data_IF_931123051808
#
_entry.id   IF_931123051808
#
_cell.length_a   1.000
_cell.length_b   1.000
_cell.length_c   1.000
_cell.angle_alpha   90.00
_cell.angle_beta   90.00
_cell.angle_gamma   90.00
#
_symmetry.space_group_name_H-M   'P 1'
#
loop_
_entity.id
_entity.type
_entity.pdbx_description
1 polymer ?
#
# COMPACT_ATOMS: atom_id res chain seq x y z
N UNK A 1 15.44 46.93 17.73
CA UNK A 1 15.07 46.68 16.31
C UNK A 1 14.61 47.32 15.74
N UNK A 2 15.11 47.23 14.34
CA UNK A 2 15.24 48.95 13.80
C UNK A 2 14.56 48.64 12.07
N UNK A 3 14.01 49.93 12.02
CA UNK A 3 12.87 50.09 10.67
C UNK A 3 14.07 49.48 9.24
N UNK A 4 13.02 49.22 8.40
CA UNK A 4 13.37 48.89 7.45
C UNK A 4 14.08 50.16 6.21
N UNK A 5 15.39 49.64 6.29
CA UNK A 5 16.10 50.34 4.90
C UNK A 5 15.77 50.12 3.77
N UNK A 6 15.55 51.00 2.97
CA UNK A 6 15.24 50.63 1.31
C UNK A 6 15.86 50.13 0.42
N UNK A 7 16.76 49.36 0.58
CA UNK A 7 17.36 47.95 0.14
C UNK A 7 17.85 46.82 0.95
N UNK A 8 16.40 46.53 1.16
CA UNK A 8 17.11 44.84 1.25
C UNK A 8 16.43 43.87 0.08
N UNK A 9 17.25 43.09 -0.19
CA UNK A 9 17.11 42.28 -1.15
C UNK A 9 16.26 41.30 -0.64
N UNK A 10 16.14 40.59 -2.12
CA UNK A 10 14.52 39.52 -1.85
C UNK A 10 14.68 38.80 -1.11
N UNK A 11 15.36 37.93 -1.02
CA UNK A 11 16.27 37.12 -0.06
C UNK A 11 15.76 37.57 2.02
N UNK A 12 16.77 38.62 1.92
CA UNK A 12 16.43 39.53 3.47
C UNK A 12 14.81 39.62 3.31
N UNK A 13 14.37 40.01 2.41
CA UNK A 13 12.87 40.86 2.77
C UNK A 13 11.88 39.12 2.87
N UNK A 14 12.42 37.85 2.63
CA UNK A 14 11.68 36.77 2.44
C UNK A 14 11.91 36.27 4.08
N UNK A 15 13.24 36.31 4.64
CA UNK A 15 13.41 35.99 6.05
C UNK A 15 12.59 36.54 6.96
N UNK A 16 13.01 38.27 6.37
CA UNK A 16 12.09 38.88 7.41
C UNK A 16 10.51 38.65 7.65
N UNK A 17 10.22 38.59 6.29
CA UNK A 17 8.19 38.46 6.51
C UNK A 17 7.70 36.98 6.52
N UNK A 18 8.54 35.86 6.21
CA UNK A 18 8.32 34.59 6.43
C UNK A 18 9.29 33.78 7.19
N UNK A 19 10.33 33.84 7.04
CA UNK A 19 11.47 33.31 8.76
C UNK A 19 11.77 32.28 7.27
N UNK A 20 11.55 33.04 6.09
CA UNK A 20 12.27 31.84 4.85
C UNK A 20 13.98 32.64 4.68
N UNK A 21 14.59 31.07 5.08
CA UNK A 21 16.57 31.57 4.32
C UNK A 21 16.47 30.59 3.21
N UNK A 22 17.17 31.04 2.38
CA UNK A 22 17.08 30.93 1.25
C UNK A 22 18.81 30.04 0.54
N UNK A 23 19.48 30.94 1.48
CA UNK A 23 20.90 31.07 1.76
C UNK A 23 21.48 29.57 2.12
N UNK A 24 20.56 28.71 2.79
CA UNK A 24 21.04 27.28 2.59
C UNK A 24 20.46 26.49 1.83
N UNK A 25 20.21 26.87 0.73
CA UNK A 25 20.33 26.38 -0.97
C UNK A 25 22.13 26.10 -1.20
N UNK A 26 22.73 27.45 -0.91
CA UNK A 26 24.08 27.24 -1.29
C UNK A 26 25.24 26.83 -0.33
N UNK A 27 24.84 26.57 0.26
CA UNK A 27 25.78 26.05 1.91
C UNK A 27 25.79 24.23 1.29
N UNK A 28 27.37 24.30 1.25
CA UNK A 28 28.24 23.00 1.11
C UNK A 28 27.26 21.78 1.43
N UNK A 29 27.44 21.80 3.60
CA UNK A 29 26.39 21.16 4.09
C UNK A 29 25.45 20.65 3.89
N UNK A 30 24.45 21.75 3.48
CA UNK A 30 23.04 21.40 2.79
C UNK A 30 22.84 19.73 1.83
N UNK A 31 23.28 20.26 0.94
CA UNK A 31 23.36 19.16 -0.10
C UNK A 31 23.95 17.88 0.46
N UNK A 32 25.21 17.81 1.00
CA UNK A 32 26.13 16.99 1.93
C UNK A 32 25.00 15.93 2.85
N UNK A 33 24.16 17.02 3.57
CA UNK A 33 23.15 16.59 4.58
C UNK A 33 21.88 15.69 3.42
N UNK A 34 21.46 16.40 2.55
CA UNK A 34 20.52 16.02 1.26
C UNK A 34 21.01 14.39 0.91
N UNK A 35 22.11 14.33 0.64
CA UNK A 35 22.43 13.31 -0.52
C UNK A 35 22.82 11.88 0.49
N UNK A 36 23.05 12.30 2.17
CA UNK A 36 23.35 11.31 3.29
C UNK A 36 21.84 10.99 3.21
N UNK A 37 21.17 11.85 3.44
CA UNK A 37 19.25 11.62 3.45
C UNK A 37 18.61 10.43 2.55
N UNK A 38 18.78 11.01 1.35
CA UNK A 38 18.41 10.30 0.06
C UNK A 38 19.44 8.78 0.21
N UNK A 39 20.51 8.77 0.53
CA UNK A 39 20.93 7.68 0.18
C UNK A 39 20.48 6.53 1.38
N UNK A 40 20.07 7.20 2.90
CA UNK A 40 19.75 6.44 3.92
C UNK A 40 18.04 5.83 3.59
N UNK A 41 17.68 6.78 3.30
CA UNK A 41 15.66 6.74 2.74
C UNK A 41 15.83 5.86 1.47
N UNK A 42 16.72 5.97 0.49
CA UNK A 42 16.55 4.83 -0.25
C UNK A 42 16.71 3.34 -0.15
N UNK A 43 17.62 3.14 0.90
CA UNK A 43 18.10 2.27 1.75
C UNK A 43 16.88 1.41 2.77
N UNK A 44 16.44 2.47 3.08
CA UNK A 44 15.14 2.15 3.95
C UNK A 44 14.50 1.96 3.60
N UNK A 45 13.79 2.51 2.66
CA UNK A 45 12.52 2.35 1.78
C UNK A 45 12.84 0.91 0.63
N UNK A 46 13.89 0.78 0.18
CA UNK A 46 14.69 -0.87 -0.32
C UNK A 46 13.91 -1.90 0.64
N UNK A 47 14.86 -1.69 1.72
CA UNK A 47 14.20 -2.79 2.55
C UNK A 47 13.28 -2.79 3.63
N UNK A 48 12.33 -1.99 3.66
CA UNK A 48 10.99 -1.82 3.72
C UNK A 48 10.29 -2.48 2.68
N UNK A 49 10.16 -2.09 1.52
CA UNK A 49 9.39 -2.83 0.18
C UNK A 49 9.89 -4.41 0.30
N UNK A 50 11.18 -4.56 0.77
CA UNK A 50 11.46 -5.83 0.40
C UNK A 50 11.09 -7.08 1.22
N UNK A 51 11.12 -6.27 2.62
CA UNK A 51 10.22 -6.90 3.76
C UNK A 51 8.77 -7.21 3.48
N UNK A 52 8.30 -6.40 2.87
CA UNK A 52 6.85 -6.15 2.86
C UNK A 52 6.47 -7.08 1.82
N UNK A 53 7.38 -6.92 0.32
CA UNK A 53 7.13 -7.83 -0.25
C UNK A 53 7.09 -9.38 0.11
N UNK A 54 8.56 -10.09 1.03
CA UNK A 54 8.22 -11.21 1.18
C UNK A 54 7.52 -11.50 2.30
N UNK A 55 6.60 -10.75 2.84
CA UNK A 55 5.58 -10.80 3.96
C UNK A 55 4.42 -10.98 3.08
N UNK A 56 4.18 -10.13 1.67
CA UNK A 56 2.88 -10.15 1.25
C UNK A 56 3.55 -11.91 0.51
N UNK A 57 4.34 -12.02 -0.06
CA UNK A 57 4.07 -13.33 -1.03
C UNK A 57 4.00 -14.82 -0.17
N UNK A 58 3.99 -14.56 0.88
CA UNK A 58 3.20 -15.71 2.21
C UNK A 58 2.07 -15.53 2.62
N UNK A 59 1.20 -14.14 2.21
CA UNK A 59 -0.27 -14.17 2.48
C UNK A 59 -0.83 -15.33 1.72
N UNK A 60 -2.08 -15.84 2.19
CA UNK A 60 -2.90 -16.40 1.45
C UNK A 60 -2.10 -17.95 0.45
N UNK A 61 -1.07 -18.35 0.86
CA UNK A 61 -0.44 -19.56 0.85
C UNK A 61 0.30 -20.00 2.32
N UNK A 62 0.60 -21.25 1.94
CA UNK A 62 1.25 -22.28 3.18
C UNK A 62 0.28 -23.20 3.67
N UNK A 63 -1.20 -23.01 3.38
CA UNK A 63 -2.28 -24.42 3.97
C UNK A 63 -1.69 -25.49 3.08
N UNK A 64 -2.54 -26.46 3.40
CA UNK A 64 -2.26 -28.02 3.07
C UNK A 64 -1.91 -27.84 1.47
N UNK A 65 -0.99 -28.57 0.39
CA UNK A 65 -1.35 -28.71 -0.64
C UNK A 65 -2.38 -29.81 -1.16
N UNK A 66 -3.13 -28.73 -1.98
CA UNK A 66 -4.74 -28.70 -2.61
C UNK A 66 -5.14 -28.49 -3.61
N UNK A 67 -5.83 -28.93 -4.43
CA UNK A 67 -6.61 -28.76 -5.68
C UNK A 67 -7.36 -26.98 -5.05
N UNK A 68 -6.67 -26.15 -5.96
CA UNK A 68 -7.83 -24.54 -6.15
C UNK A 68 -9.12 -24.85 -5.88
N UNK A 69 -9.80 -24.41 -5.26
CA UNK A 69 -11.28 -24.35 -5.12
C UNK A 69 -12.27 -24.11 -6.76
N UNK A 70 -13.08 -24.56 -7.17
CA UNK A 70 -13.01 -24.56 -8.46
C UNK A 70 -14.22 -23.12 -8.97
N UNK A 71 -13.75 -22.02 -9.67
CA UNK A 71 -14.62 -21.42 -9.86
C UNK A 71 -15.97 -21.18 -11.14
N UNK A 72 -16.77 -20.49 -11.04
CA UNK A 72 -17.32 -20.33 -12.33
C UNK A 72 -17.57 -18.49 -12.48
N UNK A 73 -17.04 -17.75 -13.70
CA UNK A 73 -17.32 -16.26 -13.98
C UNK A 73 -17.71 -16.25 -15.02
N UNK A 74 -18.96 -14.72 -14.77
CA UNK A 74 -18.94 -14.18 -16.48
C UNK A 74 -18.28 -13.48 -16.78
N UNK A 75 -17.70 -13.64 -18.36
CA UNK A 75 -17.24 -13.13 -19.05
C UNK A 75 -17.12 -12.00 -20.41
N UNK A 76 -15.96 -11.26 -20.59
CA UNK A 76 -16.40 -10.04 -21.76
C UNK A 76 -16.90 -10.76 -22.98
N UNK A 77 -17.13 -12.34 -23.05
CA UNK A 77 -17.89 -13.03 -24.49
C UNK A 77 -17.66 -12.12 -25.77
N UNK A 78 -15.80 -12.50 -26.14
CA UNK A 78 -15.66 -11.62 -27.56
C UNK A 78 -15.10 -12.80 -28.20
N UNK A 79 -15.43 -12.70 -29.28
CA UNK A 79 -15.33 -13.74 -30.60
C UNK A 79 -14.08 -14.21 -30.47
N UNK A 80 -12.87 -15.14 -30.90
CA UNK A 80 -12.28 -15.63 -31.11
C UNK A 80 -10.91 -15.37 -29.90
N UNK A 81 -11.40 -14.86 -29.21
CA UNK A 81 -11.28 -14.68 -27.71
C UNK A 81 -11.49 -15.57 -26.66
N UNK A 82 -12.73 -15.37 -25.78
CA UNK A 82 -13.23 -16.34 -24.45
C UNK A 82 -13.86 -17.09 -25.14
N UNK A 83 -14.55 -17.54 -26.57
CA UNK A 83 -15.84 -18.13 -26.88
C UNK A 83 -14.66 -19.25 -27.16
N UNK A 84 -13.78 -19.83 -27.32
CA UNK A 84 -12.91 -20.74 -27.15
C UNK A 84 -12.78 -21.59 -25.84
N UNK A 85 -13.17 -21.02 -24.88
CA UNK A 85 -12.65 -20.95 -23.36
C UNK A 85 -14.08 -21.52 -22.41
N UNK A 86 -15.09 -20.90 -23.69
CA UNK A 86 -16.69 -20.72 -22.74
C UNK A 86 -17.36 -21.38 -23.28
N UNK A 87 -18.47 -21.59 -22.19
CA UNK A 87 -19.93 -22.48 -22.46
C UNK A 87 -20.49 -21.20 -23.47
N UNK A 88 -21.75 -22.08 -24.30
CA UNK A 88 -22.35 -21.32 -24.50
C UNK A 88 -23.24 -20.10 -24.45
N UNK A 89 -23.41 -19.66 -23.18
CA UNK A 89 -23.93 -18.84 -22.26
C UNK A 89 -22.31 -17.75 -22.05
N UNK A 90 -21.10 -17.92 -22.52
CA UNK A 90 -20.24 -16.96 -22.21
C UNK A 90 -19.33 -16.94 -20.51
N UNK A 91 -19.91 -17.88 -20.05
CA UNK A 91 -18.83 -18.26 -18.77
C UNK A 91 -17.63 -18.99 -18.74
N UNK A 92 -17.15 -18.82 -18.00
CA UNK A 92 -15.88 -19.59 -17.81
C UNK A 92 -15.46 -20.45 -16.94
N UNK A 93 -15.20 -21.59 -16.74
CA UNK A 93 -15.47 -22.32 -15.58
C UNK A 93 -14.09 -23.02 -15.49
N UNK A 94 -13.37 -23.25 -14.38
CA UNK A 94 -11.70 -23.59 -14.29
C UNK A 94 -11.55 -24.86 -14.41
N UNK A 95 -12.58 -25.63 -13.57
CA UNK A 95 -12.30 -26.98 -13.64
C UNK A 95 -12.47 -27.70 -15.32
N UNK A 96 -12.96 -27.27 -16.57
CA UNK A 96 -13.44 -27.36 -17.77
C UNK A 96 -11.73 -27.10 -18.32
N UNK A 97 -11.02 -26.03 -17.98
CA UNK A 97 -9.44 -26.02 -18.38
C UNK A 97 -8.37 -26.95 -17.57
N UNK A 98 -8.52 -27.91 -16.93
CA UNK A 98 -7.78 -28.58 -16.52
C UNK A 98 -7.07 -29.57 -18.15
N UNK A 99 -5.44 -29.77 -17.66
CA UNK A 99 -4.71 -30.11 -18.53
C UNK A 99 -3.93 -28.92 -19.33
N UNK A 100 -4.19 -27.38 -19.03
CA UNK A 100 -3.58 -26.41 -19.37
C UNK A 100 -2.82 -25.60 -18.51
N UNK A 101 -1.62 -25.25 -18.18
CA UNK A 101 -1.17 -24.00 -17.21
C UNK A 101 -2.25 -23.09 -17.31
N UNK A 102 -2.30 -22.42 -15.92
CA UNK A 102 -3.57 -21.03 -15.76
C UNK A 102 -2.55 -20.42 -15.30
N UNK A 103 -2.43 -18.66 -15.76
CA UNK A 103 -2.08 -18.30 -15.32
C UNK A 103 -3.34 -17.21 -15.26
N UNK A 104 -3.56 -17.25 -13.63
CA UNK A 104 -4.75 -16.30 -12.78
C UNK A 104 -4.49 -15.24 -12.52
N UNK A 105 -4.69 -14.27 -12.80
CA UNK A 105 -4.09 -12.70 -13.09
C UNK A 105 -6.13 -12.04 -12.22
N UNK A 106 -5.60 -11.50 -10.93
CA UNK A 106 -6.80 -11.15 -9.95
C UNK A 106 -6.47 -9.24 -10.16
N UNK A 107 -7.20 -8.97 -10.98
CA UNK A 107 -6.81 -7.52 -11.43
C UNK A 107 -8.30 -6.32 -10.92
N UNK A 108 -7.99 -5.36 -11.17
CA UNK A 108 -8.86 -4.36 -11.31
C UNK A 108 -8.41 -3.35 -12.33
N UNK A 109 -9.76 -2.68 -13.43
CA UNK A 109 -9.60 -1.12 -13.81
C UNK A 109 -8.52 0.01 -13.14
N UNK A 110 -9.17 0.35 -12.09
CA UNK A 110 -8.58 1.14 -11.61
C UNK A 110 -7.32 0.85 -10.83
N UNK A 111 -6.51 -0.09 -11.40
CA UNK A 111 -5.36 -0.42 -10.51
C UNK A 111 -4.16 -0.45 -11.09
N UNK A 112 -3.33 1.28 -10.66
CA UNK A 112 -1.95 1.15 -11.57
C UNK A 112 -1.03 -0.16 -11.49
N UNK A 113 -0.73 -0.95 -10.53
CA UNK A 113 -0.01 -1.81 -10.03
C UNK A 113 -0.06 -3.26 -10.90
N UNK A 114 -1.65 -3.76 -11.11
CA UNK A 114 -2.40 -4.24 -12.12
C UNK A 114 -1.49 -4.57 -13.61
N UNK A 115 -2.05 -2.93 -14.20
CA UNK A 115 -1.58 -2.39 -15.32
C UNK A 115 0.42 -2.68 -15.48
N UNK A 116 1.16 -2.79 -14.34
CA UNK A 116 2.12 -3.03 -14.80
C UNK A 116 2.49 -4.43 -14.67
N UNK A 117 1.82 -5.26 -13.93
CA UNK A 117 1.77 -6.91 -14.21
C UNK A 117 0.87 -7.49 -15.76
N UNK A 118 0.26 -6.38 -16.04
CA UNK A 118 -0.40 -6.82 -17.24
C UNK A 118 0.57 -6.43 -18.53
N UNK A 119 1.39 -5.33 -18.38
CA UNK A 119 2.37 -5.02 -19.61
C UNK A 119 3.28 -6.64 -19.39
N UNK A 120 3.84 -6.62 -18.23
CA UNK A 120 4.70 -7.86 -18.50
C UNK A 120 4.46 -9.38 -18.98
N UNK A 121 3.00 -9.71 -18.34
CA UNK A 121 2.26 -10.75 -19.50
C UNK A 121 2.09 -10.48 -21.00
N UNK A 122 2.01 -9.24 -21.33
CA UNK A 122 1.65 -9.22 -23.25
C UNK A 122 3.12 -9.24 -23.78
N UNK A 123 4.28 -8.55 -22.60
CA UNK A 123 5.20 -8.57 -23.11
C UNK A 123 5.82 -10.49 -23.25
N UNK A 124 5.54 -11.43 -22.22
CA UNK A 124 5.99 -12.69 -22.52
C UNK A 124 4.64 -13.49 -23.26
N UNK A 125 3.79 -13.20 -23.47
CA UNK A 125 2.92 -13.90 -24.00
C UNK A 125 3.30 -14.52 -24.94
N UNK A 126 3.75 -14.28 -26.25
CA UNK A 126 4.72 -14.85 -26.86
C UNK A 126 5.74 -15.68 -26.97
N UNK A 127 6.36 -15.78 -25.83
CA UNK A 127 6.95 -16.72 -25.08
C UNK A 127 5.98 -17.54 -25.05
N UNK A 128 5.15 -17.32 -23.92
CA UNK A 128 4.92 -18.81 -23.58
C UNK A 128 3.75 -19.35 -24.32
N UNK A 129 3.53 -19.01 -25.18
CA UNK A 129 2.77 -19.42 -26.57
C UNK A 129 3.14 -20.68 -26.78
N UNK A 130 4.98 -20.20 -27.07
CA UNK A 130 5.36 -20.67 -28.05
C UNK A 130 6.58 -22.03 -27.26
N UNK A 131 5.95 -22.18 -26.18
CA UNK A 131 6.64 -22.92 -25.35
C UNK A 131 6.51 -24.80 -25.58
N UNK A 132 7.91 -25.52 -25.72
CA UNK A 132 7.28 -26.45 -26.12
C UNK A 132 6.85 -27.70 -25.82
N UNK A 133 6.37 -27.42 -24.19
CA UNK A 133 5.98 -28.35 -23.37
C UNK A 133 4.59 -28.83 -23.19
N UNK A 134 4.12 -30.36 -22.80
CA UNK A 134 3.03 -30.62 -23.52
C UNK A 134 1.45 -30.24 -22.91
N UNK A 135 1.75 -29.09 -21.81
CA UNK A 135 0.70 -28.45 -21.31
C UNK A 135 0.41 -27.02 -21.68
N UNK A 136 -0.17 -26.44 -22.72
CA UNK A 136 -0.46 -25.37 -23.01
C UNK A 136 -0.51 -24.26 -22.15
N UNK A 137 -0.16 -22.81 -21.64
CA UNK A 137 -0.33 -21.69 -21.04
C UNK A 137 -1.37 -20.73 -21.50
N UNK A 138 -2.15 -20.74 -20.55
CA UNK A 138 -3.57 -19.86 -20.73
C UNK A 138 -3.71 -19.01 -19.49
N UNK A 139 -4.06 -17.57 -20.23
CA UNK A 139 -3.92 -16.22 -18.99
C UNK A 139 -5.22 -16.21 -18.79
N UNK A 140 -5.78 -16.12 -17.90
CA UNK A 140 -7.24 -15.59 -17.11
C UNK A 140 -7.39 -14.21 -16.25
N UNK A 141 -7.93 -13.23 -16.68
CA UNK A 141 -8.06 -12.07 -15.89
C UNK A 141 -8.96 -11.98 -15.35
N UNK A 142 -9.22 -11.64 -13.87
CA UNK A 142 -10.46 -11.10 -13.64
C UNK A 142 -10.41 -9.81 -12.46
N UNK A 143 -11.59 -9.89 -12.84
CA UNK A 143 -11.87 -7.98 -12.06
C UNK A 143 -12.39 -8.70 -10.47
N UNK A 144 -11.48 -8.24 -9.66
CA UNK A 144 -12.26 -8.50 -8.57
C UNK A 144 -12.75 -7.48 -7.46
N UNK A 145 -13.06 -6.22 -8.48
CA UNK A 145 -13.86 -5.36 -7.46
C UNK A 145 -15.09 -5.37 -8.44
N UNK A 146 -15.65 -6.50 -8.50
CA UNK A 146 -17.43 -6.41 -8.85
C UNK A 146 -18.28 -5.61 -8.42
N UNK A 147 -18.10 -5.59 -7.15
CA UNK A 147 -19.17 -4.20 -6.37
C UNK A 147 -18.91 -3.15 -6.65
N UNK A 148 -17.91 -2.40 -7.76
CA UNK A 148 -17.64 -1.23 -7.86
C UNK A 148 -17.89 -1.16 -9.39
N UNK A 149 -16.40 -1.90 -9.83
CA UNK A 149 -16.24 -2.10 -11.55
C UNK A 149 -16.95 -3.18 -11.83
N UNK A 150 -17.91 -2.78 -13.19
CA UNK A 150 -18.47 -3.75 -14.45
C UNK A 150 -18.08 -4.27 -15.31
N UNK A 151 -18.57 -5.56 -15.44
CA UNK A 151 -17.65 -6.33 -16.88
C UNK A 151 -17.80 -5.63 -18.10
N UNK A 152 -18.83 -4.51 -18.26
CA UNK A 152 -18.26 -3.53 -19.56
C UNK A 152 -17.49 -2.35 -19.10
N UNK A 153 -17.19 -2.09 -17.95
CA UNK A 153 -16.41 -0.99 -17.28
C UNK A 153 -14.65 -2.10 -17.47
N UNK A 154 -14.17 -2.99 -17.20
CA UNK A 154 -13.76 -3.72 -17.55
C UNK A 154 -13.59 -3.89 -18.96
N UNK A 155 -14.42 -3.98 -19.87
CA UNK A 155 -13.95 -3.90 -21.57
C UNK A 155 -13.78 -2.39 -22.11
N UNK A 156 -13.31 -1.67 -21.11
CA UNK A 156 -12.80 -0.39 -21.85
C UNK A 156 -11.59 -0.14 -21.38
N UNK A 157 -10.72 0.47 -22.49
CA UNK A 157 -9.81 0.83 -23.07
C UNK A 157 -9.26 2.08 -21.80
N UNK A 158 -8.35 2.22 -21.21
CA UNK A 158 -7.92 3.68 -20.30
C UNK A 158 -6.42 4.17 -20.66
N UNK A 159 -6.15 4.65 -22.04
CA UNK A 159 -4.86 4.88 -21.84
C UNK A 159 -3.81 5.97 -20.81
N UNK A 160 -5.20 6.73 -20.02
CA UNK A 160 -4.29 7.72 -18.97
C UNK A 160 -4.06 6.64 -17.82
N UNK A 161 -4.85 5.89 -17.70
CA UNK A 161 -4.37 4.84 -16.48
C UNK A 161 -3.45 3.61 -16.96
N UNK A 162 -2.92 3.35 -18.50
CA UNK A 162 -2.66 2.93 -18.72
C UNK A 162 -3.22 0.93 -18.94
N UNK A 163 -4.10 0.93 -18.87
CA UNK A 163 -5.24 0.21 -18.74
C UNK A 163 -5.74 -0.32 -20.35
N UNK A 164 -5.34 -1.58 -20.87
CA UNK A 164 -5.90 -1.73 -22.23
C UNK A 164 -7.01 -3.24 -21.99
N UNK A 165 -7.42 -3.10 -22.69
CA UNK A 165 -8.33 -4.58 -22.39
C UNK A 165 -7.86 -5.80 -23.32
N UNK A 166 -7.23 -6.46 -22.69
CA UNK A 166 -6.10 -8.18 -22.72
C UNK A 166 -6.49 -8.84 -23.58
N UNK A 167 -5.65 -9.41 -24.54
CA UNK A 167 -6.52 -9.96 -25.39
C UNK A 167 -6.35 -11.61 -25.33
N UNK A 168 -6.36 -11.95 -24.10
CA UNK A 168 -6.84 -13.12 -23.19
C UNK A 168 -7.82 -12.86 -22.71
N UNK A 169 -8.73 -14.40 -21.87
CA UNK A 169 -9.84 -14.46 -21.04
C UNK A 169 -9.71 -13.32 -19.92
N UNK A 170 -11.04 -12.65 -20.01
CA UNK A 170 -11.53 -11.40 -19.31
C UNK A 170 -13.17 -11.64 -18.60
N UNK A 171 -12.73 -12.01 -17.34
CA UNK A 171 -14.46 -11.78 -16.64
C UNK A 171 -14.01 -11.20 -15.57
N UNK A 172 -15.39 -10.78 -14.85
CA UNK A 172 -15.58 -10.56 -13.60
C UNK A 172 -15.86 -11.64 -12.44
N UNK A 173 -15.31 -11.77 -11.61
CA UNK A 173 -15.59 -12.34 -9.98
C UNK A 173 -16.98 -11.98 -9.77
N UNK A 174 -17.46 -13.12 -8.38
CA UNK A 174 -19.21 -12.50 -7.76
C UNK A 174 -18.91 -13.32 -6.42
N UNK A 175 -19.20 -12.70 -5.39
CA UNK A 175 -19.55 -13.16 -4.43
C UNK A 175 -20.21 -14.64 -4.36
N UNK A 176 -20.58 -15.34 -5.16
CA UNK A 176 -21.06 -16.12 -5.84
C UNK A 176 -20.27 -17.39 -6.36
N UNK A 177 -19.08 -16.66 -7.25
CA UNK A 177 -18.15 -17.54 -8.08
C UNK A 177 -17.61 -19.04 -7.94
N UNK A 178 -17.53 -19.18 -6.48
CA UNK A 178 -16.47 -20.18 -5.84
C UNK A 178 -17.70 -21.01 -6.07
N UNK A 179 -17.43 -22.62 -6.18
CA UNK A 179 -17.95 -23.77 -6.00
C UNK A 179 -17.21 -24.25 -5.25
N UNK A 180 -17.85 -24.43 -3.56
CA UNK A 180 -17.60 -24.70 -2.72
C UNK A 180 -18.06 -26.12 -2.31
N UNK A 181 -19.32 -26.50 -2.90
CA UNK A 181 -19.57 -28.14 -2.90
C UNK A 181 -20.99 -27.59 -3.42
N UNK A 182 -20.62 -28.85 -5.10
CA UNK A 182 -21.50 -29.12 -6.34
C UNK A 182 -22.90 -29.32 -5.50
N UNK A 183 -22.85 -30.66 -5.00
CA UNK A 183 -24.18 -31.10 -4.20
C UNK A 183 -24.75 -30.65 -3.54
N UNK A 184 -24.53 -29.88 -2.53
CA UNK A 184 -25.26 -28.87 -1.97
C UNK A 184 -25.44 -27.40 -2.32
N UNK A 185 -24.78 -27.09 -3.67
CA UNK A 185 -24.81 -25.70 -4.31
C UNK A 185 -24.92 -25.07 -3.48
N UNK A 186 -23.36 -25.18 -2.87
CA UNK A 186 -22.49 -23.97 -1.75
C UNK A 186 -21.55 -23.30 -2.30
N UNK A 187 -22.34 -21.83 -2.70
CA UNK A 187 -20.60 -21.11 -3.37
C UNK A 187 -20.72 -20.18 -2.88
N UNK A 188 -18.88 -19.61 -2.56
CA UNK A 188 -18.25 -19.13 -1.72
C UNK A 188 -18.07 -17.53 -3.28
N UNK A 189 -17.19 -16.94 -1.87
CA UNK A 189 -16.85 -15.13 -2.77
C UNK A 189 -15.73 -15.65 -3.09
N UNK A 190 -15.01 -14.92 -4.58
CA UNK A 190 -13.71 -15.13 -5.11
C UNK A 190 -12.51 -14.75 -4.54
N UNK A 191 -12.87 -13.47 -3.59
CA UNK A 191 -11.88 -12.91 -3.79
C UNK A 191 -11.23 -13.17 -2.26
N UNK A 192 -12.46 -13.75 -1.47
CA UNK A 192 -12.26 -14.68 -0.02
C UNK A 192 -11.88 -15.71 -0.52
N UNK A 193 -11.52 -16.77 -0.61
CA UNK A 193 -11.62 -17.90 -1.38
C UNK A 193 -9.89 -17.63 -1.52
N UNK A 194 -9.81 -16.93 -2.93
CA UNK A 194 -8.31 -16.88 -3.50
C UNK A 194 -7.50 -16.10 -2.98
N UNK A 195 -7.70 -15.11 -1.82
CA UNK A 195 -6.82 -14.40 -1.07
C UNK A 195 -6.43 -13.17 -1.84
N UNK A 196 -7.72 -12.82 -2.88
CA UNK A 196 -7.93 -11.26 -3.72
C UNK A 196 -7.93 -10.09 -3.07
N UNK A 197 -7.81 -9.91 -1.79
CA UNK A 197 -7.97 -8.69 -1.55
C UNK A 197 -6.79 -7.83 -1.49
N UNK A 198 -5.61 -8.30 -2.09
CA UNK A 198 -4.16 -7.93 -2.17
C UNK A 198 -4.24 -8.26 -3.59
N UNK A 199 -4.49 -6.84 -4.48
CA UNK A 199 -4.45 -6.67 -6.09
C UNK A 199 -3.30 -6.21 -6.64
N UNK A 200 -2.19 -6.55 -7.56
CA UNK A 200 -2.81 -7.47 -8.61
C UNK A 200 -2.42 -8.57 -7.39
N UNK A 201 -2.90 -9.82 -7.71
CA UNK A 201 -2.67 -11.33 -7.32
C UNK A 201 -2.59 -12.06 -8.37
N UNK A 202 -1.59 -12.68 -9.34
CA UNK A 202 -1.30 -13.61 -10.38
C UNK A 202 -0.76 -14.77 -9.43
N UNK A 203 -1.68 -15.88 -9.96
CA UNK A 203 -1.36 -17.85 -9.49
C UNK A 203 -0.99 -18.23 -10.69
N UNK A 204 -0.04 -18.61 -10.46
CA UNK A 204 0.37 -20.08 -11.97
C UNK A 204 -0.31 -21.31 -11.40
N UNK A 205 -1.43 -21.82 -11.96
CA UNK A 205 -1.91 -23.10 -11.86
C UNK A 205 -1.52 -23.98 -12.91
N UNK A 206 -0.86 -25.31 -12.25
CA UNK A 206 -0.72 -26.22 -12.91
C UNK A 206 -1.72 -27.00 -13.41
N UNK A 207 -1.55 -27.94 -14.61
CA UNK A 207 -2.62 -28.81 -15.33
C UNK A 207 -3.68 -30.02 -14.80
N UNK A 208 -2.96 -29.85 -13.01
CA UNK A 208 -3.91 -30.32 -12.25
C UNK A 208 -4.50 -29.73 -11.31
N UNK A 209 -4.34 -28.63 -11.44
CA UNK A 209 -4.89 -27.36 -10.60
C UNK A 209 -4.47 -27.32 -9.25
N UNK A 210 -3.27 -27.41 -9.03
CA UNK A 210 -2.51 -26.95 -8.03
C UNK A 210 -1.62 -25.19 -8.05
N UNK A 211 -1.60 -25.12 -7.22
CA UNK A 211 -1.19 -23.48 -7.70
C UNK A 211 0.82 -23.54 -7.43
N UNK A 212 1.66 -23.32 -8.08
CA UNK A 212 3.07 -23.66 -8.27
C UNK A 212 3.73 -22.49 -8.31
N UNK A 213 3.13 -21.16 -8.41
CA UNK A 213 3.88 -20.16 -8.53
C UNK A 213 2.83 -18.78 -8.23
N UNK A 214 3.06 -17.88 -7.69
CA UNK A 214 2.60 -16.44 -7.06
C UNK A 214 3.39 -15.12 -7.10
N UNK A 215 2.51 -14.10 -7.31
CA UNK A 215 3.08 -13.17 -7.17
C UNK A 215 2.00 -12.04 -7.31
N UNK A 216 2.56 -10.92 -5.96
CA UNK A 216 1.58 -10.25 -5.70
C UNK A 216 1.42 -8.42 -6.19
N UNK A 217 2.75 -8.39 -7.29
CA UNK A 217 3.05 -7.01 -7.81
C UNK A 217 2.94 -7.00 -8.91
N UNK A 218 2.73 -5.91 -9.60
CA UNK A 218 2.81 -5.60 -10.71
C UNK A 218 4.66 -5.24 -11.18
N UNK A 219 5.33 -4.55 -9.77
CA UNK A 219 6.65 -4.20 -10.34
C UNK A 219 7.54 -4.99 -8.76
N UNK A 220 8.08 -6.49 -8.98
CA UNK A 220 8.21 -7.21 -8.15
C UNK A 220 9.88 -6.42 -8.13
N UNK A 221 10.60 -6.12 -6.55
CA UNK A 221 11.36 -5.82 -6.37
C UNK A 221 12.88 -6.87 -7.10
N UNK A 222 12.43 -8.65 -6.85
CA UNK A 222 13.56 -9.43 -7.04
C UNK A 222 13.35 -9.80 -8.34
N UNK A 223 11.98 -9.07 -9.33
CA UNK A 223 11.93 -9.25 -10.26
C UNK A 223 11.03 -10.50 -10.88
N UNK A 224 10.72 -10.84 -12.31
CA UNK A 224 9.48 -11.55 -12.64
C UNK A 224 10.63 -13.23 -12.77
N UNK A 225 11.54 -13.24 -12.60
CA UNK A 225 12.12 -14.72 -12.91
C UNK A 225 11.89 -15.83 -12.23
N UNK A 226 11.38 -15.63 -10.74
CA UNK A 226 11.04 -16.93 -10.28
C UNK A 226 8.98 -17.27 -10.87
N UNK A 227 8.77 -16.29 -11.14
CA UNK A 227 7.19 -16.57 -11.59
C UNK A 227 7.08 -17.02 -12.93
N UNK A 228 8.17 -16.17 -14.01
CA UNK A 228 8.24 -17.30 -15.37
C UNK A 228 8.70 -18.23 -15.41
N UNK A 229 10.05 -18.64 -14.24
CA UNK A 229 10.20 -20.06 -14.33
C UNK A 229 9.19 -21.02 -13.98
N UNK A 230 8.11 -20.68 -12.73
CA UNK A 230 6.94 -21.65 -12.72
C UNK A 230 5.90 -22.06 -13.26
N UNK A 231 5.93 -20.80 -14.45
CA UNK A 231 5.22 -20.75 -15.76
C UNK A 231 5.98 -21.89 -16.49
N UNK A 232 7.19 -21.92 -16.87
CA UNK A 232 8.00 -23.17 -17.89
C UNK A 232 8.45 -24.24 -17.19
N UNK A 233 8.24 -24.41 -15.90
CA UNK A 233 8.01 -26.17 -15.20
C UNK A 233 6.86 -26.34 -15.07
N UNK A 234 6.03 -25.53 -15.14
CA UNK A 234 4.80 -25.82 -15.33
C UNK A 234 4.30 -26.61 -16.38
N UNK A 235 4.67 -25.88 -17.33
CA UNK A 235 4.30 -26.06 -19.16
C UNK A 235 4.66 -27.97 -19.42
N UNK A 236 6.63 -27.91 -18.96
CA UNK A 236 6.95 -29.05 -18.97
C UNK A 236 6.30 -29.84 -17.82
N UNK A 237 5.51 -30.04 -17.06
CA UNK A 237 4.80 -30.95 -16.08
C UNK A 237 5.88 -31.42 -15.02
N UNK A 238 7.05 -30.32 -14.52
CA UNK A 238 7.90 -30.49 -14.18
C UNK A 238 7.75 -29.41 -12.86
N UNK A 239 6.50 -29.32 -12.24
CA UNK A 239 6.18 -28.05 -11.18
C UNK A 239 5.84 -28.62 -9.80
N UNK A 240 5.55 -30.08 -9.63
CA UNK A 240 5.35 -30.86 -8.28
C UNK A 240 6.33 -30.05 -7.38
N UNK A 241 7.15 -29.92 -7.48
CA UNK A 241 7.71 -29.76 -6.33
C UNK A 241 7.81 -28.21 -5.57
N UNK A 242 6.77 -27.37 -6.95
CA UNK A 242 6.87 -26.40 -6.68
C UNK A 242 4.99 -25.66 -5.84
N UNK A 243 4.53 -27.15 -6.02
CA UNK A 243 3.08 -27.11 -5.51
C UNK A 243 2.56 -25.93 -4.01
N UNK A 244 1.85 -25.34 -3.82
CA UNK A 244 1.63 -24.55 -2.48
C UNK A 244 -0.13 -24.47 -2.33
N UNK A 245 -0.32 -24.94 -0.94
CA UNK A 245 -1.38 -24.74 -0.44
C UNK A 245 -2.25 -23.17 -0.72
N UNK A 246 -3.13 -23.32 -0.40
CA UNK A 246 -4.13 -22.10 -0.15
C UNK A 246 -4.43 -21.81 1.07
N UNK A 247 -3.46 -21.31 1.87
CA UNK A 247 -4.19 -21.06 3.54
C UNK A 247 -5.28 -20.63 3.58
N UNK A 248 -6.31 -21.36 4.64
CA UNK A 248 -7.74 -20.84 5.16
C UNK A 248 -7.64 -19.38 5.91
N UNK A 249 -8.56 -18.75 5.47
CA UNK A 249 -8.47 -17.29 5.98
C UNK A 249 -8.89 -17.33 7.57
N UNK A 250 -7.73 -17.62 8.42
CA UNK A 250 -8.13 -17.28 9.82
C UNK A 250 -9.11 -16.38 10.29
N UNK A 251 -10.40 -16.39 10.38
CA UNK A 251 -11.08 -15.53 10.89
C UNK A 251 -11.23 -15.61 12.70
N UNK A 252 -10.57 -16.15 13.07
CA UNK A 252 -10.00 -15.74 14.67
C UNK A 252 -9.72 -14.58 15.30
N UNK A 253 -10.68 -14.21 16.02
CA UNK A 253 -9.55 -12.81 17.14
C UNK A 253 -8.11 -13.33 16.98
N UNK A 254 -7.78 -14.19 17.16
CA UNK A 254 -6.18 -14.34 17.60
C UNK A 254 -5.34 -14.31 16.14
N UNK A 255 -5.90 -14.23 14.89
CA UNK A 255 -5.28 -14.29 13.80
C UNK A 255 -5.69 -12.99 12.97
N UNK A 256 -6.83 -12.10 12.97
CA UNK A 256 -6.32 -10.80 13.20
C UNK A 256 -5.68 -10.02 14.10
N UNK A 257 -5.60 -10.40 15.28
CA UNK A 257 -4.64 -9.55 16.43
C UNK A 257 -3.30 -9.66 15.78
N UNK A 258 -2.44 -11.02 15.64
CA UNK A 258 -1.46 -11.27 15.31
C UNK A 258 -1.51 -10.57 13.36
N UNK A 259 -2.38 -10.42 12.72
CA UNK A 259 -1.55 -9.82 11.56
C UNK A 259 -1.80 -8.18 11.58
N UNK A 260 -2.70 -7.33 12.57
CA UNK A 260 -2.72 -6.01 12.69
C UNK A 260 -1.38 -6.19 13.68
N UNK A 261 -0.77 -6.76 14.28
CA UNK A 261 0.22 -6.22 15.15
C UNK A 261 1.68 -6.64 14.26
N UNK A 262 1.54 -7.59 12.96
CA UNK A 262 2.84 -7.63 12.00
C UNK A 262 2.61 -6.45 11.39
N UNK A 263 0.86 -6.39 10.54
CA UNK A 263 1.05 -4.53 9.96
C UNK A 263 1.47 -3.55 10.36
N UNK A 264 1.32 -3.55 11.52
CA UNK A 264 1.37 -2.56 12.47
C UNK A 264 2.92 -2.46 12.75
N UNK A 265 3.66 -3.10 13.13
CA UNK A 265 5.48 -3.67 13.00
C UNK A 265 5.80 -2.80 11.54
N UNK A 266 5.27 -3.55 10.17
CA UNK A 266 5.93 -3.13 9.18
C UNK A 266 5.71 -2.00 8.89
N UNK A 267 4.38 -0.84 9.16
CA UNK A 267 4.09 0.71 8.90
C UNK A 267 5.21 1.33 9.63
N UNK A 268 5.83 0.72 10.86
CA UNK A 268 6.80 1.65 11.57
C UNK A 268 7.78 1.76 10.89
N UNK A 269 8.13 0.91 9.73
CA UNK A 269 9.17 1.04 8.80
C UNK A 269 9.31 1.76 7.93
N UNK A 270 7.51 2.31 7.57
CA UNK A 270 7.44 3.30 6.17
C UNK A 270 8.09 4.31 6.51
N UNK A 271 8.13 4.83 5.10
CA UNK A 271 9.12 5.89 5.33
C UNK A 271 8.60 7.21 5.37
N UNK A 272 7.20 7.48 6.03
CA UNK A 272 6.15 8.30 6.62
C UNK A 272 6.20 8.42 7.87
N UNK A 273 6.48 7.58 8.63
CA UNK A 273 6.83 7.82 9.92
C UNK A 273 8.18 8.60 10.25
N UNK A 274 9.16 8.49 9.55
CA UNK A 274 10.65 8.90 9.50
C UNK A 274 11.03 10.33 9.91
N UNK A 275 10.36 11.38 9.36
CA UNK A 275 10.23 12.69 9.53
C UNK A 275 9.84 13.25 10.95
N UNK A 276 8.94 12.28 11.48
CA UNK A 276 8.28 12.61 13.01
C UNK A 276 9.42 12.46 13.88
N UNK A 277 10.40 11.36 13.83
CA UNK A 277 11.17 10.85 14.75
C UNK A 277 12.53 12.37 15.06
N UNK A 278 12.71 12.41 14.48
CA UNK A 278 13.91 13.78 14.98
C UNK A 278 13.24 14.96 15.91
N UNK A 279 11.98 15.28 15.47
CA UNK A 279 11.49 16.17 16.05
C UNK A 279 10.61 15.70 17.60
N UNK A 280 10.25 14.33 17.55
CA UNK A 280 9.66 13.42 18.64
C UNK A 280 10.93 13.27 20.04
N UNK A 281 12.23 13.08 19.32
CA UNK A 281 13.37 12.88 20.06
C UNK A 281 13.71 14.22 20.87
N UNK A 282 13.98 14.96 20.22
CA UNK A 282 14.30 16.43 20.45
C UNK A 282 13.69 17.03 21.66
N UNK A 283 12.49 16.46 21.53
CA UNK A 283 11.10 16.88 22.63
C UNK A 283 11.63 15.81 23.80
N UNK A 284 11.46 14.82 23.45
CA UNK A 284 11.91 13.84 24.56
C UNK A 284 13.75 14.02 25.52
N UNK A 285 14.67 14.23 24.26
CA UNK A 285 15.59 14.62 25.18
C UNK A 285 15.54 15.92 25.85
N UNK A 286 14.82 17.28 25.27
CA UNK A 286 14.86 18.08 25.91
C UNK A 286 14.09 17.73 27.75
N UNK A 287 13.23 17.28 27.46
CA UNK A 287 12.25 17.02 28.40
C UNK A 287 13.25 15.84 30.00
N UNK A 288 14.04 15.11 29.39
CA UNK A 288 14.80 14.44 29.99
C UNK A 288 15.93 14.83 30.31
N UNK A 289 16.59 16.39 30.14
CA UNK A 289 17.85 16.55 30.23
C UNK A 289 16.97 17.88 31.26
N UNK A 290 16.15 18.37 31.11
CA UNK A 290 15.43 19.48 32.26
C UNK A 290 14.47 18.71 33.88
N UNK A 291 14.37 17.37 33.10
CA UNK A 291 13.96 16.78 34.45
C UNK A 291 13.76 17.37 35.66
N UNK A 292 15.17 17.25 36.10
CA UNK A 292 15.90 17.77 37.38
C UNK A 292 15.79 19.15 37.55
N UNK A 293 15.91 20.16 36.51
CA UNK A 293 15.90 21.60 36.69
C UNK A 293 14.20 21.88 37.29
N UNK A 294 13.42 21.44 36.27
CA UNK A 294 11.95 21.43 36.59
C UNK A 294 11.53 20.64 38.10
N UNK A 295 12.14 19.62 38.55
CA UNK A 295 11.80 19.19 39.70
C UNK A 295 12.87 20.03 41.16
N UNK A 296 13.93 20.69 40.91
CA UNK A 296 14.45 21.41 41.80
C UNK A 296 13.70 22.77 41.96
N UNK A 297 13.20 23.16 41.46
CA UNK A 297 12.32 24.70 40.56
C UNK A 297 11.17 24.33 41.26
N UNK A 298 10.54 23.50 41.82
CA UNK A 298 9.12 22.73 42.67
C UNK A 298 8.16 22.92 41.59
N UNK A 299 7.99 23.15 40.33
CA UNK A 299 7.47 23.32 39.04
C UNK A 299 6.91 21.66 38.56
N UNK A 300 7.61 20.57 39.18
CA UNK A 300 6.74 19.30 39.09
C UNK A 300 6.49 18.58 40.47
N UNK A 301 5.06 18.21 40.63
CA UNK A 301 4.52 17.76 42.22
C UNK A 301 4.12 16.21 41.72
N UNK A 302 5.42 15.25 40.65
CA UNK A 302 5.75 13.90 40.62
C UNK A 302 6.52 13.48 39.58
N UNK A 303 6.94 12.28 39.12
CA UNK A 303 8.11 11.83 38.33
C UNK A 303 7.52 11.96 36.72
N UNK A 304 8.26 12.20 36.21
CA UNK A 304 7.89 12.55 34.94
C UNK A 304 6.81 10.82 34.51
N UNK A 305 5.74 10.77 33.27
CA UNK A 305 5.27 9.91 32.60
C UNK A 305 6.48 8.83 32.05
N UNK A 306 6.35 7.25 32.65
CA UNK A 306 7.23 6.23 31.82
C UNK A 306 6.76 5.81 30.58
N UNK A 307 7.90 5.84 30.06
CA UNK A 307 8.38 5.97 28.28
C UNK A 307 7.19 5.05 27.50
N UNK A 308 6.74 4.02 28.49
CA UNK A 308 5.35 3.35 27.88
C UNK A 308 4.17 3.92 27.70
N UNK A 309 4.20 4.61 28.59
CA UNK A 309 2.83 5.84 29.08
C UNK A 309 2.77 6.51 28.00
N UNK A 310 3.79 7.01 27.27
CA UNK A 310 3.75 7.71 26.28
C UNK A 310 3.30 7.48 25.10
N UNK A 311 4.53 6.64 25.00
CA UNK A 311 3.96 5.75 23.34
C UNK A 311 2.91 5.40 23.51
N UNK A 312 2.14 4.58 24.51
CA UNK A 312 0.30 4.51 24.18
C UNK A 312 -0.32 5.97 24.57
N UNK A 313 -0.21 6.72 24.49
CA UNK A 313 -0.83 8.15 24.29
C UNK A 313 -0.45 8.81 23.39
N UNK A 314 0.68 8.99 22.60
CA UNK A 314 1.07 8.81 21.80
C UNK A 314 0.12 8.16 20.11
N UNK A 315 0.57 6.97 20.61
CA UNK A 315 -0.61 6.31 19.80
C UNK A 315 -1.90 6.04 19.88
N UNK A 316 -2.61 6.44 20.90
CA UNK A 316 -4.02 6.76 21.09
C UNK A 316 -4.29 8.31 19.92
N UNK A 317 -3.33 9.21 19.72
CA UNK A 317 -3.54 10.38 19.22
C UNK A 317 -3.54 9.90 17.49
N UNK A 318 -2.25 9.24 17.64
CA UNK A 318 -2.52 8.62 16.04
C UNK A 318 -3.61 7.59 15.68
N UNK A 319 -4.18 6.52 16.44
CA UNK A 319 -5.23 6.30 16.26
C UNK A 319 -6.94 7.37 16.24
N UNK A 320 -6.79 7.93 17.20
CA UNK A 320 -8.07 8.89 17.07
C UNK A 320 -8.04 9.94 15.95
N UNK A 321 -6.89 10.41 15.10
CA UNK A 321 -6.80 10.78 14.34
C UNK A 321 -7.03 9.91 12.57
N UNK A 322 -6.25 8.85 12.67
CA UNK A 322 -7.07 7.92 11.53
C UNK A 322 -8.04 7.61 11.63
N UNK A 323 -8.89 7.38 12.79
CA UNK A 323 -10.69 6.59 12.82
C UNK A 323 -10.96 7.98 12.42
N UNK A 324 -10.88 9.42 13.10
CA UNK A 324 -11.65 10.67 12.31
C UNK A 324 -11.58 10.21 10.72
N UNK A 325 -10.40 10.53 10.54
CA UNK A 325 -10.41 10.49 9.22
C UNK A 325 -10.97 9.19 8.17
N UNK A 326 -10.74 8.15 9.01
CA UNK A 326 -12.22 6.84 8.32
C UNK A 326 -13.14 7.13 8.07
N UNK A 327 -13.97 7.64 9.40
CA UNK A 327 -15.37 7.86 9.64
C UNK A 327 -15.50 9.37 8.35
N UNK A 328 -14.78 10.29 8.20
CA UNK A 328 -14.97 11.46 7.56
C UNK A 328 -15.01 11.04 5.52
N UNK A 329 -14.16 9.48 5.32
CA UNK A 329 -13.74 9.30 3.99
C UNK A 329 -15.31 8.12 3.85
N UNK A 330 -15.65 7.36 4.80
CA UNK A 330 -16.71 6.49 4.74
C UNK A 330 -17.79 7.54 4.65
N UNK A 331 -18.13 8.80 5.14
CA UNK A 331 -18.81 9.85 4.86
C UNK A 331 -19.15 10.27 3.76
N UNK A 332 -17.92 10.78 3.23
CA UNK A 332 -17.76 11.04 1.44
C UNK A 332 -18.22 10.13 0.52
N UNK A 333 -17.46 8.59 0.52
CA UNK A 333 -17.78 7.71 -0.08
C UNK A 333 -18.96 7.40 -1.00
N UNK A 334 -20.34 8.40 0.04
CA UNK A 334 -21.77 8.30 -0.37
C UNK A 334 -22.00 8.81 -1.32
N UNK A 335 -20.98 10.54 -1.38
CA UNK A 335 -21.58 11.82 -2.38
C UNK A 335 -20.47 11.34 -3.47
N UNK A 336 -19.38 10.95 -3.46
CA UNK A 336 -18.74 11.06 -4.24
C UNK A 336 -17.50 9.71 -5.09
N UNK A 337 -17.47 9.30 -6.18
CA UNK A 337 -17.06 8.17 -6.70
C UNK A 337 -15.31 8.26 -6.56
N UNK A 338 -14.60 8.07 -5.84
CA UNK A 338 -13.32 8.88 -5.49
C UNK A 338 -11.97 7.59 -5.98
N UNK A 339 -12.74 6.36 -7.03
CA UNK A 339 -11.77 5.77 -7.77
C UNK A 339 -11.39 6.35 -8.32
N UNK A 340 -11.80 6.73 -9.37
CA UNK A 340 -11.21 8.01 -11.01
C UNK A 340 -10.17 8.88 -10.39
N UNK A 341 -10.83 9.55 -9.00
CA UNK A 341 -9.70 10.54 -8.64
C UNK A 341 -8.30 10.40 -7.38
N UNK A 342 -8.06 9.20 -7.17
CA UNK A 342 -7.24 8.99 -6.17
C UNK A 342 -5.80 8.85 -6.90
N UNK A 343 -5.19 8.79 -8.41
CA UNK A 343 -4.32 8.67 -8.82
C UNK A 343 -4.12 10.43 -8.44
N UNK A 344 -4.98 11.17 -9.07
CA UNK A 344 -5.04 12.93 -9.38
C UNK A 344 -5.09 13.25 -8.00
N UNK A 345 -5.48 12.90 -6.84
CA UNK A 345 -5.46 13.11 -5.19
C UNK A 345 -4.08 13.20 -4.65
N UNK A 346 -3.84 11.54 -5.27
CA UNK A 346 -1.98 11.42 -5.00
C UNK A 346 -1.17 12.42 -5.29
N UNK A 347 -1.01 12.43 -6.69
CA UNK A 347 -0.18 13.43 -7.50
C UNK A 347 -0.24 14.87 -6.72
N UNK A 348 -1.50 15.27 -6.27
CA UNK A 348 -1.88 16.29 -5.94
C UNK A 348 -0.95 16.65 -4.12
N UNK A 349 -1.42 15.87 -3.09
CA UNK A 349 -0.86 15.48 -2.05
C UNK A 349 0.68 15.03 -2.24
N UNK A 350 1.55 14.50 -3.28
CA UNK A 350 2.68 14.76 -3.11
C UNK A 350 3.47 15.70 -3.90
N UNK A 351 2.82 16.90 -4.30
CA UNK A 351 2.91 18.15 -4.77
C UNK A 351 2.99 18.90 -3.64
N UNK A 352 2.13 19.02 -2.67
CA UNK A 352 2.05 19.54 -1.50
C UNK A 352 2.98 19.07 -0.58
N UNK A 353 3.08 17.76 -0.37
CA UNK A 353 4.50 17.42 0.71
C UNK A 353 5.81 17.73 0.05
N UNK A 354 6.04 17.83 -1.28
CA UNK A 354 7.55 18.36 -1.79
C UNK A 354 7.37 19.98 -1.63
N UNK A 355 6.10 20.81 -1.78
CA UNK A 355 6.15 22.49 -1.05
C UNK A 355 6.23 22.33 0.15
N UNK A 356 5.76 21.90 1.08
CA UNK A 356 5.83 21.65 2.81
C UNK A 356 7.62 21.01 3.08
N UNK A 357 7.68 20.07 2.37
CA UNK A 357 8.90 19.44 3.07
C UNK A 357 10.39 20.66 2.71
N UNK A 358 10.12 21.26 1.33
CA UNK A 358 10.88 22.44 1.42
C UNK A 358 10.68 23.44 1.68
N UNK A 359 9.86 24.26 2.01
CA UNK A 359 9.12 25.36 3.13
C UNK A 359 9.69 24.73 4.59
N UNK A 360 9.81 23.68 5.34
CA UNK A 360 10.11 23.30 6.58
C UNK A 360 12.12 23.21 6.38
N UNK A 361 12.50 22.86 4.97
CA UNK A 361 14.16 22.93 5.02
C UNK A 361 14.60 24.39 5.07
N UNK A 362 14.07 25.17 4.64
CA UNK A 362 13.67 26.46 4.86
C UNK A 362 13.49 27.47 5.90
N UNK A 363 13.09 26.68 7.32
CA UNK A 363 12.61 27.06 7.86
C UNK A 363 11.66 27.93 8.27
N UNK A 364 10.71 28.39 6.79
CA UNK A 364 9.46 28.99 7.23
C UNK A 364 8.37 28.71 8.40
N UNK A 365 8.02 26.83 8.11
CA UNK A 365 7.04 26.45 8.81
C UNK A 365 7.27 26.92 10.94
N UNK A 366 7.95 27.59 11.21
CA UNK A 366 7.88 27.62 12.36
C UNK A 366 6.82 29.56 12.39
N UNK A 367 6.86 29.84 11.71
CA UNK A 367 6.21 31.63 11.35
C UNK A 367 4.68 31.13 10.71
N UNK A 368 4.51 30.05 9.87
CA UNK A 368 3.23 29.85 9.11
C UNK A 368 2.27 28.97 10.35
N UNK A 369 3.00 27.46 11.20
CA UNK A 369 2.32 27.03 12.33
C UNK A 369 2.42 28.12 13.58
N UNK A 370 2.83 29.10 13.51
CA UNK A 370 2.50 30.40 14.74
C UNK A 370 1.20 30.92 14.90
N UNK A 371 0.60 30.82 14.04
CA UNK A 371 -0.63 31.07 14.54
C UNK A 371 -1.55 29.49 15.24
N UNK A 372 -1.24 28.33 14.56
CA UNK A 372 -1.86 27.27 15.04
C UNK A 372 -1.30 27.10 16.51
N UNK A 373 0.11 27.27 17.36
CA UNK A 373 0.42 27.15 18.44
C UNK A 373 0.29 28.34 19.09
N UNK A 374 -0.18 29.77 18.65
CA UNK A 374 -1.12 30.67 19.39
C UNK A 374 -2.41 30.24 19.97
N UNK A 375 -3.18 29.73 18.87
CA UNK A 375 -4.69 29.54 19.09
C UNK A 375 -5.19 28.02 19.46
N UNK A 376 -3.95 27.37 19.71
CA UNK A 376 -4.19 25.32 20.20
C UNK A 376 -3.28 25.23 20.73
N UNK A 377 -2.17 25.41 20.59
CA UNK A 377 -0.82 24.45 21.36
C UNK A 377 -1.00 25.82 22.95
N UNK A 378 -0.96 26.74 22.75
CA UNK A 378 -0.71 27.38 24.32
C UNK A 378 -1.99 27.44 24.95
N UNK A 379 -2.84 27.37 24.06
CA UNK A 379 -4.26 27.02 24.94
C UNK A 379 -4.68 25.88 25.90
N UNK A 380 -4.32 24.83 25.02
CA UNK A 380 -4.13 23.40 25.78
C UNK A 380 -3.31 22.96 26.52
N UNK A 381 -1.46 23.39 26.15
CA UNK A 381 -0.22 22.53 26.20
C UNK A 381 0.14 23.76 27.35
N UNK A 382 0.37 23.30 28.42
CA UNK A 382 1.51 24.50 30.00
C UNK A 382 3.04 24.42 28.99
N UNK A 383 3.51 25.64 29.24
CA UNK A 383 4.66 25.68 28.76
C UNK A 383 5.84 25.88 30.29
N UNK A 384 7.09 25.65 30.32
CA UNK A 384 8.06 25.63 30.65
C UNK A 384 8.25 26.92 31.70
N UNK A 385 7.50 28.10 31.07
CA UNK A 385 7.25 29.49 31.77
C UNK A 385 5.74 29.83 32.36
N UNK A 386 4.81 28.47 32.35
CA UNK A 386 3.79 28.45 33.58
C UNK A 386 4.22 27.82 34.61
N UNK A 387 3.25 28.83 35.92
CA UNK A 387 3.40 28.26 36.91
C UNK A 387 3.38 26.29 37.82
N UNK A 388 2.70 26.24 36.29
CA UNK A 388 2.63 24.70 36.99
C UNK A 388 2.63 23.76 35.91
N UNK A 389 3.93 22.93 35.77
CA UNK A 389 3.74 21.97 34.30
C UNK A 389 3.09 20.81 34.25
N UNK A 390 1.90 20.35 33.52
CA UNK A 390 1.42 18.78 33.37
C UNK A 390 1.69 18.30 32.49
N UNK A 391 3.43 17.35 31.91
CA UNK A 391 3.33 16.72 31.28
C UNK A 391 2.16 15.88 30.42
N UNK A 392 1.21 15.34 31.50
CA UNK A 392 0.29 14.07 30.83
C UNK A 392 -0.95 15.05 30.08
N UNK A 393 -1.03 15.75 29.94
CA UNK A 393 -1.77 17.11 30.02
C UNK A 393 -1.78 17.47 28.46
N UNK A 394 -0.25 17.67 28.26
CA UNK A 394 0.01 18.77 26.83
C UNK A 394 0.45 17.36 26.08
N UNK A 395 0.63 16.30 26.29
CA UNK A 395 0.56 15.16 25.48
C UNK A 395 -0.67 14.60 25.07
#
# INVERSE_FOLDING_TARGET
MQEPTAAMGWKQSLQWKVGIDVDVFTEKKTWQAFAVSVLLFAVIAYSGLSAFGAASSMFGVGGEIREVPDFEIETVNRTGIEDNYTNETGWFTLSEQRGNVIILDFMAHACGSCHYAQIHMEDELSTWENLSGPYPVMIVSIGSWYALETIEYLNTTDPAEKYFVPDWVLGTGAPDSVILNQSAGERGDLVEQYFAQQIPLLLVIDHEGFIVGKQNSGTPVEGWGEFDSAVVAANLGNATDLRMGLKEVDKSFTGILVLGLMLGILVYFSPCAFPVLPGYVGYYISLGLREDELRESGKLKGPMPKHITVGVLSGLGMMTFFALLGLLVLGLSEVIDITSYLHRFAIFIAILLFVLGSFMLMGGTAHLLGWIDKFIVQRFSTTESDERFTPRRNM
#
